data_IF_316723779203
#
_entry.id   IF_316723779203
#
_cell.length_a   1.000
_cell.length_b   1.000
_cell.length_c   1.000
_cell.angle_alpha   90.00
_cell.angle_beta   90.00
_cell.angle_gamma   90.00
#
_symmetry.space_group_name_H-M   'P 1'
#
loop_
_entity.id
_entity.type
_entity.pdbx_description
1 polymer ?
#
# COMPACT_ATOMS: atom_id res chain seq x y z
N UNK A 1 9.25 7.78 -16.21
CA UNK A 1 10.29 7.62 -15.19
C UNK A 1 9.51 7.99 -14.36
N UNK A 2 9.56 7.20 -12.87
CA UNK A 2 8.46 7.67 -11.66
C UNK A 2 8.43 9.04 -11.27
N UNK A 3 7.05 9.79 -10.75
CA UNK A 3 7.02 10.93 -10.24
C UNK A 3 7.29 11.01 -9.03
N UNK A 4 6.84 10.01 -8.12
CA UNK A 4 7.18 9.98 -6.36
C UNK A 4 8.04 8.73 -6.36
N UNK A 5 9.24 8.79 -5.51
CA UNK A 5 9.33 7.11 -4.98
C UNK A 5 9.63 7.64 -3.32
N UNK A 6 9.08 6.61 -2.62
CA UNK A 6 9.86 6.73 -0.87
C UNK A 6 10.59 5.50 -0.51
N UNK A 7 11.21 5.65 0.39
CA UNK A 7 12.10 4.31 1.13
C UNK A 7 11.79 4.13 2.56
N UNK A 8 11.87 3.31 3.22
CA UNK A 8 11.64 3.61 4.87
C UNK A 8 12.12 2.15 5.24
N UNK A 9 12.98 2.36 6.06
CA UNK A 9 13.80 1.40 6.68
C UNK A 9 13.74 1.31 7.99
N UNK A 10 12.72 0.13 8.36
CA UNK A 10 13.02 -0.38 9.91
C UNK A 10 13.39 -1.43 10.36
N UNK A 11 13.30 -1.43 11.78
CA UNK A 11 13.87 -2.80 12.64
C UNK A 11 12.65 -2.98 12.80
N UNK A 12 11.89 -4.51 12.49
CA UNK A 12 10.48 -5.17 12.44
C UNK A 12 10.53 -5.69 13.55
N UNK A 13 11.76 -5.60 14.72
CA UNK A 13 11.71 -6.28 16.40
C UNK A 13 11.19 -5.37 17.09
N UNK A 14 11.39 -3.88 16.78
CA UNK A 14 11.08 -2.87 17.72
C UNK A 14 10.58 -1.68 17.03
N UNK A 15 9.62 -2.06 15.63
CA UNK A 15 9.10 -0.64 14.71
C UNK A 15 9.98 0.41 14.97
N UNK A 16 11.33 0.71 14.85
CA UNK A 16 12.72 1.41 15.08
C UNK A 16 12.15 2.24 13.64
N UNK A 17 12.13 3.31 12.94
CA UNK A 17 12.11 3.85 11.91
C UNK A 17 14.00 4.24 11.49
N UNK A 18 14.89 3.48 11.22
CA UNK A 18 16.24 3.71 11.04
C UNK A 18 16.60 4.71 9.62
N UNK A 19 15.81 4.87 8.38
CA UNK A 19 16.10 5.49 7.89
C UNK A 19 14.64 6.05 7.05
N UNK A 20 14.60 7.30 6.43
CA UNK A 20 13.38 7.75 5.88
C UNK A 20 13.67 8.87 4.64
N UNK A 21 13.52 8.36 3.06
CA UNK A 21 13.62 8.83 2.01
C UNK A 21 12.77 9.26 1.17
N UNK A 22 12.20 10.16 0.55
CA UNK A 22 11.12 10.45 -0.64
C UNK A 22 12.38 11.27 -1.38
N UNK A 23 11.38 11.22 -2.55
CA UNK A 23 11.72 11.74 -4.16
C UNK A 23 10.65 12.32 -4.90
N UNK A 24 10.47 13.53 -5.10
CA UNK A 24 11.76 14.69 -5.24
C UNK A 24 11.66 15.04 -3.98
N UNK A 25 12.90 16.32 -3.75
CA UNK A 25 13.20 16.18 -2.53
C UNK A 25 13.99 17.85 -2.49
N UNK A 26 13.71 18.98 -1.56
CA UNK A 26 14.18 19.80 -1.77
C UNK A 26 15.40 20.03 -0.89
N UNK A 27 16.19 21.43 -0.72
CA UNK A 27 16.88 21.64 0.17
C UNK A 27 17.03 22.61 1.01
N UNK A 28 17.10 21.98 2.02
CA UNK A 28 17.21 22.43 3.23
C UNK A 28 17.35 24.12 3.67
N UNK A 29 18.78 24.17 3.25
CA UNK A 29 19.27 25.57 2.90
C UNK A 29 18.44 26.63 2.10
N UNK A 30 18.09 26.12 1.36
CA UNK A 30 17.18 26.87 0.47
C UNK A 30 15.62 26.41 0.06
N UNK A 31 14.48 26.29 1.39
CA UNK A 31 13.77 25.49 1.12
C UNK A 31 12.59 26.10 0.40
N UNK A 32 12.22 27.29 0.04
CA UNK A 32 11.75 28.16 -1.02
C UNK A 32 11.76 27.92 -2.07
N UNK A 33 13.09 27.45 -2.69
CA UNK A 33 13.51 27.51 -3.99
C UNK A 33 12.44 26.61 -5.18
N UNK A 34 11.71 27.27 -5.66
CA UNK A 34 10.76 26.08 -6.92
C UNK A 34 11.26 25.55 -8.10
N UNK A 35 13.18 26.68 -7.98
CA UNK A 35 13.36 26.23 -9.33
C UNK A 35 14.13 25.24 -9.83
N UNK A 36 13.86 24.18 -9.10
CA UNK A 36 14.41 22.61 -9.55
C UNK A 36 13.19 22.14 -10.53
N UNK A 37 11.57 22.92 -9.92
CA UNK A 37 10.62 22.03 -10.34
C UNK A 37 9.58 22.82 -11.88
N UNK A 38 9.71 24.11 -11.52
CA UNK A 38 9.55 25.22 -12.45
C UNK A 38 10.35 25.66 -13.09
N UNK A 39 10.00 26.38 -14.25
CA UNK A 39 11.07 27.60 -14.95
C UNK A 39 10.80 28.97 -14.26
N UNK A 40 11.35 29.55 -14.72
CA UNK A 40 11.29 31.23 -13.97
C UNK A 40 10.13 31.86 -14.62
N UNK A 41 9.67 31.40 -15.50
CA UNK A 41 8.47 31.87 -16.36
C UNK A 41 7.40 31.54 -14.99
N UNK A 42 7.26 30.10 -15.23
CA UNK A 42 6.09 30.03 -14.32
C UNK A 42 6.16 29.93 -12.88
N UNK A 43 7.20 30.42 -12.21
CA UNK A 43 7.81 31.00 -10.72
C UNK A 43 7.21 32.40 -10.69
N UNK A 44 7.87 33.11 -11.92
CA UNK A 44 7.23 34.38 -11.81
C UNK A 44 5.50 34.94 -12.37
N UNK A 45 4.83 34.01 -13.07
CA UNK A 45 3.26 33.90 -13.43
C UNK A 45 2.88 33.11 -12.04
N UNK A 46 3.23 33.05 -11.20
CA UNK A 46 2.41 32.37 -10.42
C UNK A 46 2.06 33.14 -9.52
N UNK A 47 0.30 33.23 -8.50
CA UNK A 47 0.01 33.87 -7.81
C UNK A 47 0.76 33.96 -6.51
N UNK A 48 0.28 34.15 -5.77
CA UNK A 48 1.21 34.36 -4.14
C UNK A 48 0.35 32.92 -3.25
N UNK A 49 -0.98 32.64 -3.95
CA UNK A 49 -1.59 31.23 -3.45
C UNK A 49 -0.95 30.24 -4.26
N UNK A 50 -1.02 30.04 -5.31
CA UNK A 50 -0.12 29.34 -6.13
C UNK A 50 1.33 28.99 -5.71
N UNK A 51 1.83 29.59 -5.39
CA UNK A 51 3.69 29.94 -4.93
C UNK A 51 3.57 29.22 -3.17
N UNK A 52 2.06 29.46 -2.41
CA UNK A 52 2.22 28.70 -1.29
C UNK A 52 1.98 26.78 -1.21
N UNK A 53 0.71 26.61 -2.67
CA UNK A 53 0.15 25.83 -2.72
C UNK A 53 1.61 24.35 -3.25
N UNK A 54 2.17 25.11 -4.80
CA UNK A 54 3.46 24.51 -4.86
C UNK A 54 4.96 24.14 -3.71
N UNK A 55 4.74 25.22 -3.21
CA UNK A 55 5.84 25.15 -1.56
C UNK A 55 4.89 23.61 -0.72
N UNK A 56 3.94 23.49 -0.31
CA UNK A 56 3.33 22.73 0.44
C UNK A 56 3.40 21.44 -0.38
N UNK A 57 3.54 21.50 -1.63
CA UNK A 57 3.41 20.06 -2.17
C UNK A 57 4.95 19.88 -2.32
N UNK A 58 6.13 20.89 -2.54
CA UNK A 58 7.49 20.67 -2.00
C UNK A 58 7.77 20.27 -0.89
N UNK A 59 7.47 20.80 0.29
CA UNK A 59 7.77 20.25 1.79
C UNK A 59 6.83 18.76 2.14
N UNK A 60 6.18 18.57 1.35
CA UNK A 60 5.57 17.44 1.82
C UNK A 60 6.18 15.92 2.10
N UNK A 61 6.13 15.25 3.15
CA UNK A 61 6.77 13.65 2.86
C UNK A 61 5.98 12.76 2.88
N UNK A 62 6.52 12.63 1.26
CA UNK A 62 5.86 11.53 0.56
C UNK A 62 4.91 10.31 1.58
N UNK A 63 6.33 9.72 2.53
CA UNK A 63 6.72 8.59 3.50
C UNK A 63 5.50 9.00 4.28
N UNK A 64 4.87 9.99 4.51
CA UNK A 64 3.59 9.95 5.82
C UNK A 64 2.52 10.05 5.46
N UNK A 65 2.28 11.45 4.91
CA UNK A 65 1.21 12.14 3.66
C UNK A 65 0.65 11.33 2.88
N UNK A 66 0.95 10.52 2.20
CA UNK A 66 0.59 9.97 0.81
C UNK A 66 0.50 8.02 1.46
N UNK A 67 -0.95 8.30 0.26
CA UNK A 67 -1.69 7.12 0.57
C UNK A 67 -1.26 6.26 -0.94
N UNK A 68 -0.89 5.19 -0.62
CA UNK A 68 -0.80 4.07 -2.37
C UNK A 68 -2.07 3.08 -2.21
N UNK A 69 -2.33 2.06 -2.97
CA UNK A 69 -3.21 1.00 -3.21
C UNK A 69 -1.55 -0.24 -2.68
N UNK A 70 -1.55 -0.71 -2.09
CA UNK A 70 -0.59 -2.21 -1.25
C UNK A 70 -0.57 -2.86 -2.13
N UNK A 71 -1.48 -3.35 -3.24
CA UNK A 71 -1.48 -4.69 -3.65
C UNK A 71 -1.04 -5.81 -3.10
N UNK A 72 -0.42 -6.06 -3.83
CA UNK A 72 0.07 -8.21 -2.96
C UNK A 72 0.35 -7.81 -1.66
N UNK A 73 1.03 -7.37 -1.33
CA UNK A 73 1.76 -6.72 0.36
C UNK A 73 0.47 -6.70 1.01
N UNK A 74 -0.71 -6.77 0.90
CA UNK A 74 -1.75 -7.16 1.96
C UNK A 74 -2.41 -8.08 2.18
N UNK A 75 -1.89 -9.30 1.16
CA UNK A 75 -2.12 -10.46 0.91
C UNK A 75 -1.82 -11.65 2.37
N UNK A 76 -0.44 -11.10 2.39
CA UNK A 76 -0.31 -11.83 4.03
C UNK A 76 -0.72 -11.60 5.63
N UNK A 77 -1.28 -10.09 5.67
CA UNK A 77 -2.40 -9.81 6.44
C UNK A 77 -3.76 -10.74 6.36
N UNK A 78 -4.59 -10.90 5.05
CA UNK A 78 -5.81 -11.50 5.04
C UNK A 78 -5.15 -12.87 5.73
N UNK A 79 -4.15 -13.50 4.81
CA UNK A 79 -3.97 -15.22 5.16
C UNK A 79 -3.75 -15.23 7.09
N UNK A 80 -2.90 -14.15 7.84
CA UNK A 80 -2.96 -13.99 8.71
C UNK A 80 -4.15 -13.61 9.52
N UNK A 81 -5.28 -13.14 8.95
CA UNK A 81 -6.10 -12.94 9.58
C UNK A 81 -7.31 -13.82 9.48
N UNK A 82 -7.43 -14.75 8.54
CA UNK A 82 -8.03 -16.23 8.24
C UNK A 82 -7.34 -17.69 9.18
N UNK A 83 -6.10 -17.56 9.10
CA UNK A 83 -5.47 -18.74 10.60
C UNK A 83 -6.25 -18.26 11.79
N UNK A 84 -6.04 -16.42 12.46
CA UNK A 84 -6.10 -16.32 13.53
C UNK A 84 -7.59 -16.26 14.19
N UNK A 85 -8.32 -16.31 13.48
CA UNK A 85 -9.87 -16.43 13.32
C UNK A 85 -10.02 -18.13 13.37
N UNK A 86 -9.35 -18.75 12.79
CA UNK A 86 -10.04 -19.82 12.29
C UNK A 86 -10.49 -20.33 11.54
N UNK A 87 -10.84 -19.75 10.59
CA UNK A 87 -11.38 -19.74 9.16
C UNK A 87 -10.19 -20.12 7.89
N UNK A 88 -8.86 -20.51 8.35
CA UNK A 88 -8.14 -21.30 7.35
C UNK A 88 -7.45 -22.29 8.96
N UNK A 89 -6.89 -23.33 8.04
CA UNK A 89 -6.45 -24.25 9.37
C UNK A 89 -4.44 -24.65 8.82
N UNK A 90 -4.54 -23.74 7.71
CA UNK A 90 -3.24 -24.04 6.84
C UNK A 90 -2.91 -25.40 5.94
N UNK A 91 -4.48 -26.09 5.90
CA UNK A 91 -4.01 -27.74 5.82
C UNK A 91 -5.02 -27.46 3.88
N UNK A 92 -5.65 -26.28 3.81
CA UNK A 92 -6.64 -26.01 2.86
C UNK A 92 -6.02 -25.93 1.35
N UNK A 93 -6.96 -26.31 0.39
CA UNK A 93 -6.49 -26.41 -1.12
C UNK A 93 -7.50 -25.36 -1.78
N UNK A 94 -6.84 -25.00 -2.93
CA UNK A 94 -7.31 -23.81 -3.78
C UNK A 94 -7.29 -23.91 -5.32
N UNK A 95 -8.21 -23.49 -6.26
CA UNK A 95 -8.31 -23.81 -7.15
C UNK A 95 -8.58 -22.73 -8.20
N UNK A 96 -7.63 -22.49 -8.90
CA UNK A 96 -7.27 -21.29 -9.41
C UNK A 96 -7.58 -21.32 -10.94
N UNK A 97 -8.97 -21.21 -11.64
CA UNK A 97 -9.08 -21.30 -13.37
C UNK A 97 -8.43 -20.03 -13.73
N UNK A 98 -7.93 -18.99 -13.40
CA UNK A 98 -7.32 -18.05 -13.93
C UNK A 98 -8.16 -16.32 -13.69
N UNK A 99 -9.68 -16.51 -13.04
CA UNK A 99 -10.66 -15.89 -12.73
C UNK A 99 -11.56 -15.88 -11.71
N UNK A 100 -11.65 -14.72 -10.83
CA UNK A 100 -13.02 -15.04 -10.02
C UNK A 100 -14.10 -14.11 -9.90
N UNK A 101 -15.23 -14.75 -10.55
CA UNK A 101 -16.87 -13.59 -10.28
C UNK A 101 -17.38 -13.58 -9.00
N UNK A 102 -17.52 -11.88 -9.03
CA UNK A 102 -17.68 -11.38 -7.42
C UNK A 102 -18.72 -10.60 -7.86
N UNK A 103 -19.86 -10.69 -7.48
CA UNK A 103 -21.26 -10.15 -8.12
C UNK A 103 -20.99 -10.11 -9.51
N UNK A 104 -21.34 -8.56 -10.37
CA UNK A 104 -21.11 -8.17 -11.55
C UNK A 104 -19.42 -8.11 -11.99
N UNK A 105 -18.09 -8.27 -11.23
CA UNK A 105 -16.97 -8.19 -11.74
C UNK A 105 -16.46 -9.52 -11.63
N UNK A 106 -15.63 -9.52 -13.01
CA UNK A 106 -14.94 -10.69 -12.91
C UNK A 106 -13.17 -10.58 -12.58
N UNK A 107 -12.80 -10.45 -11.68
CA UNK A 107 -11.77 -10.13 -11.52
C UNK A 107 -10.69 -11.44 -11.78
N UNK A 108 -9.81 -11.05 -12.34
CA UNK A 108 -8.32 -11.74 -13.08
C UNK A 108 -7.40 -11.65 -11.98
N UNK A 109 -7.01 -13.27 -11.96
CA UNK A 109 -5.52 -13.64 -11.43
C UNK A 109 -3.99 -13.39 -12.53
N UNK A 110 -3.09 -12.94 -12.16
CA UNK A 110 -1.53 -12.97 -13.26
C UNK A 110 -1.30 -13.77 -13.89
N UNK A 111 -2.14 -14.99 -13.79
CA UNK A 111 -1.88 -16.47 -14.55
C UNK A 111 -3.07 -16.67 -15.78
N UNK A 112 -4.48 -15.56 -15.59
CA UNK A 112 -5.58 -15.47 -16.40
C UNK A 112 -4.96 -16.07 -17.34
N UNK A 113 -3.76 -15.50 -18.22
CA UNK A 113 -3.54 -15.73 -19.98
C UNK A 113 -3.24 -17.54 -19.88
N UNK A 114 -2.60 -17.52 -18.61
CA UNK A 114 -2.14 -19.47 -18.42
C UNK A 114 -3.11 -20.19 -18.09
N UNK A 115 -4.38 -19.73 -17.91
CA UNK A 115 -5.53 -20.61 -17.65
C UNK A 115 -5.67 -21.04 -16.13
N UNK A 116 -5.12 -19.91 -15.17
CA UNK A 116 -4.88 -20.27 -14.04
C UNK A 116 -4.08 -20.78 -13.52
N UNK A 117 -3.64 -21.36 -11.95
CA UNK A 117 -2.38 -21.44 -11.57
C UNK A 117 -2.93 -23.04 -11.11
N UNK A 118 -4.24 -23.62 -11.43
CA UNK A 118 -4.82 -24.64 -11.36
C UNK A 118 -4.40 -24.85 -9.48
N UNK A 119 -4.47 -26.79 -9.10
CA UNK A 119 -4.79 -26.54 -7.32
C UNK A 119 -3.55 -26.09 -7.22
N UNK A 120 -3.98 -25.25 -5.52
CA UNK A 120 -2.55 -24.97 -4.50
C UNK A 120 -3.19 -25.27 -3.32
N UNK A 121 -2.09 -25.31 -3.12
CA UNK A 121 -1.88 -25.62 -1.46
C UNK A 121 -2.19 -23.41 -0.75
N UNK A 122 -2.07 -23.91 0.55
CA UNK A 122 -1.83 -22.38 1.56
C UNK A 122 -0.47 -21.67 0.72
N UNK A 123 0.94 -22.71 0.83
CA UNK A 123 2.38 -21.72 0.75
C UNK A 123 1.99 -21.56 -0.56
N UNK A 124 1.33 -22.14 -1.64
CA UNK A 124 1.98 -22.10 -3.00
C UNK A 124 0.56 -20.99 -3.38
N UNK A 125 -0.44 -20.53 -2.68
CA UNK A 125 -1.05 -19.44 -2.95
C UNK A 125 -0.53 -18.18 -2.55
N UNK A 126 0.53 -18.33 -1.62
CA UNK A 126 1.38 -16.88 -1.45
C UNK A 126 2.63 -17.04 -2.14
N UNK A 127 3.19 -17.96 -2.56
CA UNK A 127 4.30 -18.03 -3.28
C UNK A 127 3.97 -17.31 -5.10
N UNK A 128 2.80 -17.95 -5.56
CA UNK A 128 1.84 -17.49 -6.74
C UNK A 128 1.23 -15.99 -6.51
N UNK A 129 1.07 -15.36 -5.58
CA UNK A 129 0.28 -14.40 -5.70
C UNK A 129 -0.86 -14.69 -5.91
N UNK A 130 -1.45 -15.60 -5.39
CA UNK A 130 -3.05 -16.38 -6.25
C UNK A 130 -3.90 -15.30 -6.51
N UNK A 131 -4.30 -14.37 -6.40
CA UNK A 131 -5.41 -12.64 -6.27
C UNK A 131 -6.97 -14.11 -6.24
N UNK A 132 -6.88 -15.21 -7.03
CA UNK A 132 -7.73 -16.19 -6.91
C UNK A 132 -8.77 -16.65 -5.62
N UNK A 133 -7.47 -17.16 -5.22
CA UNK A 133 -7.50 -18.01 -4.11
C UNK A 133 -7.19 -16.79 -2.78
N UNK A 134 -6.83 -16.21 -2.47
CA UNK A 134 -6.74 -14.80 -1.75
C UNK A 134 -8.19 -13.89 -1.34
N UNK A 135 -8.75 -14.46 -3.04
CA UNK A 135 -10.50 -13.46 -2.93
C UNK A 135 -11.26 -14.62 -1.83
N UNK A 136 -10.60 -16.03 -1.99
CA UNK A 136 -11.70 -17.07 -1.52
C UNK A 136 -11.56 -17.06 0.03
N UNK A 137 -10.04 -16.91 -0.02
CA UNK A 137 -9.40 -16.43 2.03
C UNK A 137 -10.36 -15.53 2.51
N UNK A 138 -10.44 -14.40 2.17
CA UNK A 138 -11.03 -13.30 1.83
C UNK A 138 -12.85 -13.41 1.95
N UNK A 139 -13.72 -14.00 1.09
CA UNK A 139 -14.81 -14.47 0.92
C UNK A 139 -15.34 -15.08 2.31
N UNK A 140 -14.10 -16.20 2.62
CA UNK A 140 -14.44 -16.71 3.84
C UNK A 140 -14.17 -15.70 5.05
N UNK A 141 -13.41 -14.94 5.31
CA UNK A 141 -13.14 -14.69 6.75
C UNK A 141 -14.47 -13.37 6.98
N UNK A 142 -15.21 -12.93 5.93
CA UNK A 142 -15.75 -12.28 5.84
C UNK A 142 -15.57 -10.21 6.30
N UNK A 143 -16.32 -9.49 5.69
CA UNK A 143 -16.08 -8.20 5.62
C UNK A 143 -16.02 -7.49 7.52
N UNK A 144 -16.77 -8.09 8.24
CA UNK A 144 -16.36 -7.68 9.91
C UNK A 144 -15.11 -8.09 10.46
N UNK A 145 -14.71 -9.15 10.44
CA UNK A 145 -13.21 -9.69 10.97
C UNK A 145 -12.21 -9.04 9.93
N UNK A 146 -12.62 -9.22 9.00
CA UNK A 146 -11.48 -8.70 8.13
C UNK A 146 -11.20 -7.45 8.43
N UNK A 147 -11.84 -6.27 8.22
CA UNK A 147 -12.13 -4.93 9.13
C UNK A 147 -11.72 -5.03 10.57
N UNK A 148 -12.01 -5.24 11.51
CA UNK A 148 -11.66 -5.38 12.88
C UNK A 148 -9.98 -5.70 12.75
N UNK A 149 -9.68 -7.10 12.07
CA UNK A 149 -8.03 -7.61 12.08
C UNK A 149 -7.04 -6.30 10.99
N UNK A 150 -7.82 -5.72 9.91
CA UNK A 150 -7.17 -4.16 9.74
C UNK A 150 -6.60 -3.24 10.92
N UNK A 151 -7.90 -3.14 12.13
CA UNK A 151 -7.34 -2.33 13.05
C UNK A 151 -6.40 -3.01 14.18
N UNK A 152 -6.32 -4.12 14.17
CA UNK A 152 -5.43 -4.72 15.11
C UNK A 152 -3.90 -4.39 14.30
N UNK A 153 -3.68 -4.85 13.34
CA UNK A 153 -2.88 -4.29 12.54
C UNK A 153 -1.90 -3.01 12.58
N UNK A 154 -3.10 -2.15 13.61
CA UNK A 154 -2.58 -0.89 12.94
C UNK A 154 -2.86 0.40 11.74
N UNK A 155 -3.97 -0.46 10.59
CA UNK A 155 -4.45 0.09 9.66
C UNK A 155 -5.46 1.21 10.30
N UNK A 156 -5.06 2.74 9.76
CA UNK A 156 -6.31 3.74 10.26
C UNK A 156 -5.69 4.51 11.50
N UNK A 157 -4.94 4.45 12.26
CA UNK A 157 -4.07 4.18 13.39
C UNK A 157 -2.92 5.49 13.00
N UNK A 158 -2.77 6.25 13.66
CA UNK A 158 -1.78 6.90 13.98
C UNK A 158 -0.32 5.80 14.09
N UNK A 159 0.66 6.78 13.20
CA UNK A 159 1.88 5.38 13.09
C UNK A 159 2.59 5.94 14.46
N UNK A 160 2.84 7.33 14.89
CA UNK A 160 3.66 8.00 16.12
C UNK A 160 4.64 7.98 15.85
N UNK A 161 4.75 8.61 14.30
CA UNK A 161 5.98 9.50 13.42
C UNK A 161 5.69 10.78 14.03
N UNK A 162 6.58 11.41 14.33
CA UNK A 162 6.50 13.47 15.09
C UNK A 162 6.73 13.72 13.35
N UNK A 163 6.12 13.74 12.72
CA UNK A 163 5.71 14.74 11.63
C UNK A 163 3.98 14.56 11.73
N UNK A 164 3.99 16.07 10.67
CA UNK A 164 2.51 16.29 10.44
C UNK A 164 2.02 15.22 9.11
N UNK A 165 0.69 14.62 9.47
CA UNK A 165 -0.39 13.80 8.85
C UNK A 165 0.62 12.47 9.22
N UNK A 166 0.97 11.80 10.11
CA UNK A 166 1.08 10.58 10.81
C UNK A 166 0.22 9.08 10.17
N UNK A 167 -0.65 9.61 9.35
CA UNK A 167 -1.82 8.34 9.40
C UNK A 167 -1.37 7.28 8.71
N UNK A 168 -2.24 5.92 9.24
CA UNK A 168 -1.76 5.09 8.48
C UNK A 168 -3.77 5.41 7.25
N UNK A 169 -3.26 5.83 6.30
CA UNK A 169 -4.39 5.24 5.93
C UNK A 169 -4.58 4.45 4.74
N UNK A 170 -6.07 3.57 4.47
CA UNK A 170 -6.13 2.56 3.87
C UNK A 170 -6.88 3.45 2.67
#
# INVERSE_FOLDING_TARGET
GFKNGAVIMMNPNTGEVLAMASSPTYDLNNPRDLSKYYTEEEITGMSSDDKIDALNELWRNFCVSDTFEPGSTIKPFTVATGLEIGALKGDETYYCGGSLQIDEWEIKCISYDNGGHGQQNLTQVMENSCNVALMQIGLAIGPEEFCKYQSIFGFGQYTGIDLPVSYTHL
#
